data_IF_606056517403
#
_entry.id   IF_606056517403
#
_cell.length_a   1.000
_cell.length_b   1.000
_cell.length_c   1.000
_cell.angle_alpha   90.00
_cell.angle_beta   90.00
_cell.angle_gamma   90.00
#
_symmetry.space_group_name_H-M   'P 1'
#
loop_
_entity.id
_entity.type
_entity.pdbx_description
1 polymer ?
#
# COMPACT_ATOMS: atom_id res chain seq x y z
N UNK A 1 32.65 4.90 -4.35
CA UNK A 1 31.89 3.18 -4.51
C UNK A 1 31.44 3.26 -3.04
N UNK A 2 29.61 3.42 -3.02
CA UNK A 2 29.28 2.55 -1.74
C UNK A 2 27.75 3.61 -1.52
N UNK A 3 27.11 4.00 -2.79
CA UNK A 3 25.77 4.83 -3.03
C UNK A 3 24.33 4.62 -3.72
N UNK A 4 24.74 3.50 -4.50
CA UNK A 4 23.78 2.50 -5.71
C UNK A 4 22.89 1.76 -4.48
N UNK A 5 22.43 1.37 -3.21
CA UNK A 5 21.91 0.83 -2.65
C UNK A 5 20.95 1.29 -2.05
N UNK A 6 20.39 2.99 -1.99
CA UNK A 6 19.94 3.70 -1.40
C UNK A 6 18.70 3.92 -1.83
N UNK A 7 18.08 3.95 -2.93
CA UNK A 7 17.31 4.28 -3.80
C UNK A 7 15.62 3.27 -3.46
N UNK A 8 16.17 1.69 -3.36
CA UNK A 8 15.11 0.48 -3.05
C UNK A 8 14.75 0.55 -1.72
N UNK A 9 15.81 1.47 -0.68
CA UNK A 9 15.31 1.57 0.89
C UNK A 9 14.52 2.50 1.12
N UNK A 10 14.49 3.53 0.45
CA UNK A 10 12.91 4.70 0.67
C UNK A 10 11.36 4.08 0.55
N UNK A 11 11.26 3.48 -0.47
CA UNK A 11 9.78 2.87 -0.45
C UNK A 11 9.75 1.68 0.82
N UNK A 12 10.91 1.09 0.88
CA UNK A 12 11.01 0.56 1.89
C UNK A 12 10.72 0.83 2.57
N UNK A 13 11.68 2.17 3.25
CA UNK A 13 11.27 2.65 4.54
C UNK A 13 9.95 3.37 5.33
N UNK A 14 9.21 3.62 3.44
CA UNK A 14 8.01 4.04 4.13
C UNK A 14 7.05 2.78 4.77
N UNK A 15 6.98 1.58 3.77
CA UNK A 15 6.34 0.62 4.08
C UNK A 15 6.90 -0.35 5.52
N UNK A 16 8.55 0.09 5.95
CA UNK A 16 9.46 -0.68 6.69
C UNK A 16 9.27 0.63 7.96
N UNK A 17 9.15 1.69 7.99
CA UNK A 17 8.60 2.40 8.99
C UNK A 17 7.09 2.44 9.65
N UNK A 18 6.25 1.51 8.77
CA UNK A 18 5.26 1.31 8.92
C UNK A 18 5.21 0.01 9.03
N UNK A 19 5.99 -1.42 8.40
CA UNK A 19 5.69 -2.42 8.85
C UNK A 19 7.14 -3.50 9.24
N UNK A 20 7.58 -3.25 10.17
CA UNK A 20 8.46 -3.76 10.71
C UNK A 20 9.04 -3.34 12.46
N UNK A 21 8.09 -4.33 13.15
CA UNK A 21 8.94 -3.28 14.50
C UNK A 21 7.96 -2.59 15.38
N UNK A 22 8.06 -2.38 16.81
CA UNK A 22 7.21 -2.20 17.63
C UNK A 22 7.70 -0.83 18.19
N UNK A 23 7.33 0.30 17.92
CA UNK A 23 8.44 1.26 17.63
C UNK A 23 8.14 2.75 17.71
N UNK A 24 7.16 3.57 18.03
CA UNK A 24 7.32 5.17 17.76
C UNK A 24 7.74 5.52 19.48
N UNK A 25 8.83 5.17 19.43
CA UNK A 25 9.72 5.72 20.17
C UNK A 25 11.31 5.09 19.64
N UNK A 26 11.68 6.09 18.94
CA UNK A 26 13.02 5.68 19.01
C UNK A 26 14.30 6.41 19.96
N UNK A 27 14.68 5.79 20.55
CA UNK A 27 15.52 5.61 21.96
C UNK A 27 17.04 6.31 21.45
N UNK A 28 17.08 7.92 21.16
CA UNK A 28 18.76 8.24 20.53
C UNK A 28 18.07 9.04 19.95
N UNK A 29 18.19 10.50 20.30
CA UNK A 29 18.42 11.77 19.90
C UNK A 29 18.28 12.16 18.17
N UNK A 30 17.00 12.15 17.23
CA UNK A 30 17.50 12.70 15.89
C UNK A 30 18.20 14.24 16.24
N UNK A 31 18.97 14.27 14.71
CA UNK A 31 19.77 15.31 14.51
C UNK A 31 18.90 16.58 14.68
N UNK A 32 19.57 17.54 15.71
CA UNK A 32 18.21 18.59 15.85
C UNK A 32 17.91 19.38 14.79
N UNK A 33 16.77 19.02 14.29
CA UNK A 33 15.96 19.71 13.09
C UNK A 33 14.90 21.01 14.02
N UNK A 34 15.83 22.09 14.25
CA UNK A 34 14.28 22.97 14.92
C UNK A 34 13.37 23.05 14.00
N UNK A 35 12.25 22.79 14.56
CA UNK A 35 10.79 23.14 14.10
C UNK A 35 9.83 21.99 13.97
N UNK A 36 10.54 20.73 14.48
CA UNK A 36 9.42 19.50 14.66
C UNK A 36 8.44 19.79 15.66
N UNK A 37 7.43 19.12 16.00
CA UNK A 37 6.46 19.26 16.71
C UNK A 37 6.54 18.32 18.48
N UNK A 38 7.78 17.46 18.17
CA UNK A 38 8.05 16.99 19.09
C UNK A 38 9.05 17.49 19.83
N UNK A 39 9.49 18.37 19.09
CA UNK A 39 10.98 19.29 19.54
C UNK A 39 10.38 20.81 20.54
N UNK A 40 9.11 20.86 20.31
CA UNK A 40 8.51 22.46 20.82
C UNK A 40 7.50 21.63 22.09
N UNK A 41 7.41 21.43 23.61
CA UNK A 41 6.82 21.04 24.77
C UNK A 41 5.13 21.39 24.37
N UNK A 42 5.29 22.53 23.97
CA UNK A 42 3.82 22.87 23.94
C UNK A 42 2.98 22.38 22.87
N UNK A 43 3.71 22.51 21.78
CA UNK A 43 3.52 21.11 20.01
C UNK A 43 3.40 20.07 20.69
N UNK A 44 3.97 19.51 21.32
CA UNK A 44 3.92 18.09 22.02
C UNK A 44 2.32 18.01 22.61
N UNK A 45 2.41 18.43 23.75
CA UNK A 45 1.33 18.88 24.52
C UNK A 45 -0.10 19.09 23.91
N UNK A 46 0.04 19.71 23.13
CA UNK A 46 -1.28 20.14 22.21
C UNK A 46 -1.42 18.94 21.15
N UNK A 47 -0.30 18.28 20.66
CA UNK A 47 -0.34 17.06 19.85
C UNK A 47 -0.73 15.90 20.39
N UNK A 48 -0.71 15.70 21.56
CA UNK A 48 -0.51 14.66 22.67
C UNK A 48 -2.14 14.62 23.32
N UNK A 49 -2.71 15.68 23.91
CA UNK A 49 -4.28 16.22 24.17
C UNK A 49 -5.25 15.76 22.77
N UNK A 50 -4.82 16.36 21.36
CA UNK A 50 -5.72 16.04 20.28
C UNK A 50 -5.60 14.60 19.97
N UNK A 51 -4.61 13.89 20.04
CA UNK A 51 -4.44 12.22 19.56
C UNK A 51 -5.55 11.76 20.63
N UNK A 52 -5.74 11.86 21.76
CA UNK A 52 -5.98 11.42 22.82
C UNK A 52 -7.48 11.36 22.89
N UNK A 53 -8.15 13.01 22.45
CA UNK A 53 -9.28 13.12 22.32
C UNK A 53 -9.68 12.43 20.88
N UNK A 54 -9.16 12.43 20.62
CA UNK A 54 -9.68 11.10 18.58
C UNK A 54 -9.41 10.13 18.96
N UNK A 55 -8.59 9.40 20.03
CA UNK A 55 -8.58 8.18 19.98
C UNK A 55 -9.54 7.90 20.56
N UNK A 56 -10.15 8.85 21.73
CA UNK A 56 -11.43 7.84 22.54
C UNK A 56 -12.85 8.51 21.49
N UNK A 57 -13.21 9.16 20.65
CA UNK A 57 -14.03 9.27 19.42
C UNK A 57 -13.95 8.40 18.30
N UNK A 58 -12.44 7.68 18.42
CA UNK A 58 -12.57 6.44 17.64
C UNK A 58 -13.24 5.21 18.34
N UNK A 59 -12.26 4.96 19.32
CA UNK A 59 -12.90 3.89 20.19
C UNK A 59 -14.61 3.80 20.44
N UNK A 60 -15.39 4.96 20.88
CA UNK A 60 -16.35 4.89 21.20
C UNK A 60 -17.65 4.58 19.62
N UNK A 61 -16.83 4.99 18.40
CA UNK A 61 -17.68 4.90 17.49
C UNK A 61 -17.21 3.85 16.59
N UNK A 62 -16.24 2.85 17.00
CA UNK A 62 -15.82 1.35 16.60
C UNK A 62 -16.79 0.42 17.51
N UNK A 63 -16.98 0.92 18.54
CA UNK A 63 -17.75 0.35 19.67
C UNK A 63 -19.31 -0.11 18.75
N UNK A 64 -19.72 1.25 18.57
CA UNK A 64 -21.03 1.02 18.15
C UNK A 64 -21.15 0.37 16.83
N UNK A 65 -20.15 0.75 16.17
CA UNK A 65 -20.59 0.06 14.88
C UNK A 65 -20.32 -1.55 14.75
N UNK A 66 -19.37 -1.67 15.13
CA UNK A 66 -19.26 -3.58 16.73
C UNK A 66 -20.76 -3.74 16.73
N UNK A 67 -20.71 -3.28 17.49
CA UNK A 67 -22.43 -3.49 18.16
C UNK A 67 -23.48 -3.79 17.08
N UNK A 68 -23.08 -3.50 15.81
CA UNK A 68 -24.17 -3.79 15.06
C UNK A 68 -24.08 -5.47 14.47
N UNK A 69 -23.30 -5.58 15.06
CA UNK A 69 -22.83 -7.43 14.20
C UNK A 69 -22.75 -7.77 12.97
N UNK A 70 -22.59 -7.07 12.25
CA UNK A 70 -22.20 -7.08 10.39
C UNK A 70 -20.99 -7.44 10.77
N UNK A 71 -20.65 -8.44 9.33
CA UNK A 71 -18.87 -8.98 9.17
C UNK A 71 -18.92 -8.16 8.85
N UNK A 72 -18.91 -6.97 7.86
CA UNK A 72 -18.04 -5.86 7.57
C UNK A 72 -18.18 -4.57 8.73
N UNK A 73 -19.04 -4.25 9.72
CA UNK A 73 -18.61 -3.55 10.10
C UNK A 73 -17.72 -4.18 11.92
N UNK A 74 -17.86 -5.33 11.73
CA UNK A 74 -16.87 -6.32 13.07
C UNK A 74 -15.38 -5.99 12.23
N UNK A 75 -15.39 -6.45 11.11
CA UNK A 75 -13.73 -6.45 10.19
C UNK A 75 -13.44 -5.24 10.42
N UNK A 76 -14.24 -4.07 9.97
CA UNK A 76 -13.15 -2.76 10.32
C UNK A 76 -13.12 -2.16 11.57
N UNK A 77 -14.44 -2.86 12.52
CA UNK A 77 -13.72 -2.34 13.97
C UNK A 77 -12.24 -3.05 14.47
N UNK A 78 -12.16 -4.16 14.22
CA UNK A 78 -11.08 -4.91 14.41
C UNK A 78 -9.82 -4.03 14.05
N UNK A 79 -9.71 -3.49 12.32
CA UNK A 79 -8.30 -3.45 11.89
C UNK A 79 -8.07 -1.73 12.52
N UNK A 80 -9.32 -1.01 12.94
CA UNK A 80 -9.11 0.48 13.12
C UNK A 80 -8.97 0.61 14.52
N UNK A 81 -9.24 -0.35 15.22
CA UNK A 81 -8.52 -0.31 17.10
C UNK A 81 -7.88 0.22 17.19
N UNK A 82 -7.37 1.19 18.05
CA UNK A 82 -6.10 1.71 18.54
C UNK A 82 -5.36 0.74 19.29
N UNK A 83 -4.26 -0.10 19.01
CA UNK A 83 -3.10 -1.29 19.56
C UNK A 83 -2.49 -0.87 20.19
N UNK A 84 -1.76 1.08 20.14
CA UNK A 84 -1.20 1.62 20.77
C UNK A 84 -1.33 1.51 22.55
N UNK A 85 -0.39 1.32 23.59
CA UNK A 85 -0.55 1.47 24.90
C UNK A 85 0.67 1.77 25.52
N UNK A 86 0.67 2.84 26.15
CA UNK A 86 2.22 3.30 26.91
C UNK A 86 2.58 2.11 27.86
N UNK A 87 1.82 1.25 28.06
CA UNK A 87 1.79 -0.32 28.87
C UNK A 87 1.32 -1.47 28.04
N UNK A 88 2.70 -2.81 28.06
CA UNK A 88 2.08 -3.82 27.43
C UNK A 88 0.59 -4.42 27.89
N UNK A 89 -0.19 -4.46 28.94
CA UNK A 89 -1.18 -4.99 29.71
C UNK A 89 -2.47 -4.28 28.42
N UNK A 90 -2.41 -2.77 28.48
CA UNK A 90 -3.18 -2.21 27.68
C UNK A 90 -3.16 -2.78 26.14
N UNK A 91 -1.83 -2.89 25.61
CA UNK A 91 -1.97 -3.17 24.43
C UNK A 91 -2.26 -4.35 24.28
N UNK A 92 -2.29 -5.56 24.86
CA UNK A 92 -2.21 -6.89 25.01
C UNK A 92 -4.18 -7.03 25.15
N UNK A 93 -4.62 -6.36 25.79
CA UNK A 93 -6.32 -6.26 25.65
C UNK A 93 -6.53 -5.30 24.31
N UNK A 94 -5.86 -4.31 23.74
CA UNK A 94 -6.65 -3.82 22.98
C UNK A 94 -6.14 -4.79 21.22
N UNK A 95 -4.88 -5.63 21.42
CA UNK A 95 -5.01 -6.99 20.44
C UNK A 95 -6.03 -7.99 21.21
N UNK A 96 -6.31 -8.31 21.85
CA UNK A 96 -7.55 -9.05 22.16
C UNK A 96 -8.81 -8.83 21.77
N UNK A 97 -8.90 -7.37 21.57
CA UNK A 97 -10.47 -6.80 21.27
C UNK A 97 -10.49 -7.06 19.77
N UNK A 98 -9.21 -6.65 19.25
CA UNK A 98 -9.55 -6.56 17.72
C UNK A 98 -9.66 -7.82 17.13
N UNK A 99 -8.69 -9.23 17.63
CA UNK A 99 -8.55 -10.26 17.38
C UNK A 99 -10.41 -10.95 17.91
N UNK A 100 -10.87 -10.57 18.39
CA UNK A 100 -12.25 -11.05 18.98
C UNK A 100 -13.34 -10.79 17.97
N UNK A 101 -13.18 -9.17 17.45
CA UNK A 101 -14.12 -9.13 16.46
C UNK A 101 -13.43 -9.36 14.93
N UNK A 102 -12.27 -9.51 14.79
CA UNK A 102 -11.99 -10.13 13.70
C UNK A 102 -12.75 -11.60 13.21
N UNK A 103 -12.90 -12.42 14.23
CA UNK A 103 -12.69 -13.79 14.80
C UNK A 103 -14.41 -14.03 14.34
N UNK A 104 -15.05 -12.97 15.42
CA UNK A 104 -16.46 -12.98 15.27
C UNK A 104 -17.28 -12.13 13.25
N UNK A 105 -16.47 -11.66 12.81
CA UNK A 105 -16.32 -11.06 11.45
C UNK A 105 -16.71 -12.46 10.78
N UNK A 106 -15.41 -13.03 10.79
CA UNK A 106 -15.25 -14.40 10.43
C UNK A 106 -16.54 -15.39 10.69
N UNK A 107 -16.85 -15.82 11.65
CA UNK A 107 -18.21 -16.45 12.22
C UNK A 107 -19.65 -15.89 11.84
N UNK A 108 -19.38 -14.36 11.19
CA UNK A 108 -20.62 -14.12 10.56
C UNK A 108 -20.73 -14.06 9.13
N UNK A 109 -19.85 -14.28 8.40
CA UNK A 109 -19.60 -14.42 6.91
C UNK A 109 -20.08 -14.89 6.73
N UNK A 110 -21.08 -15.54 5.67
CA UNK A 110 -22.17 -16.44 4.72
C UNK A 110 -20.88 -16.37 3.53
N UNK A 111 -19.95 -15.61 3.37
CA UNK A 111 -19.76 -14.95 1.86
C UNK A 111 -20.14 -15.04 0.79
N UNK A 112 -21.56 -13.79 1.12
CA UNK A 112 -21.99 -12.88 0.22
C UNK A 112 -21.24 -11.45 -0.11
N UNK A 113 -20.40 -11.47 0.72
CA UNK A 113 -19.20 -10.15 0.46
C UNK A 113 -17.42 -10.78 0.28
N UNK A 114 -17.41 -10.44 -1.17
CA UNK A 114 -16.04 -10.67 -1.27
C UNK A 114 -15.20 -10.04 -0.78
N UNK A 115 -15.10 -8.95 -0.53
CA UNK A 115 -14.22 -7.89 0.19
C UNK A 115 -14.06 -8.05 1.54
N UNK A 116 -15.00 -8.81 2.47
CA UNK A 116 -15.20 -9.05 3.66
C UNK A 116 -13.89 -10.63 3.58
N UNK A 117 -14.34 -11.46 3.00
CA UNK A 117 -13.75 -12.57 2.90
C UNK A 117 -12.29 -12.44 2.12
N UNK A 118 -12.19 -11.57 1.60
CA UNK A 118 -10.54 -10.94 1.19
C UNK A 118 -9.75 -10.51 1.97
N UNK A 119 -10.61 -9.67 3.15
CA UNK A 119 -10.42 -8.78 4.32
C UNK A 119 -9.38 -9.92 4.81
N UNK A 120 -10.33 -10.47 5.29
CA UNK A 120 -10.24 -11.97 6.67
C UNK A 120 -8.86 -12.56 6.45
N UNK A 121 -8.44 -12.99 4.93
CA UNK A 121 -7.58 -13.70 5.03
C UNK A 121 -6.36 -12.61 5.34
N UNK A 122 -5.90 -11.87 4.95
CA UNK A 122 -5.17 -11.21 5.55
C UNK A 122 -5.10 -10.47 7.23
N UNK A 123 -6.48 -10.28 7.72
CA UNK A 123 -6.94 -10.17 9.15
C UNK A 123 -6.50 -11.41 10.18
N UNK A 124 -6.83 -12.31 9.63
CA UNK A 124 -6.97 -13.83 10.47
C UNK A 124 -6.18 -14.27 11.03
N UNK A 125 -4.59 -14.21 10.71
CA UNK A 125 -3.37 -14.44 10.70
C UNK A 125 -2.64 -13.35 11.39
N UNK A 126 -3.03 -11.95 11.23
CA UNK A 126 -2.26 -11.14 11.89
C UNK A 126 -2.94 -10.53 13.08
N UNK A 127 -4.22 -10.96 13.81
CA UNK A 127 -4.86 -10.79 15.17
C UNK A 127 -5.25 -12.52 15.67
N UNK A 128 -4.29 -13.33 15.30
CA UNK A 128 -4.37 -14.51 15.83
C UNK A 128 -6.07 -15.34 16.05
N UNK A 129 -6.33 -14.82 14.82
CA UNK A 129 -8.11 -15.16 15.07
C UNK A 129 -7.86 -16.34 14.09
N UNK A 130 -8.76 -17.52 14.51
CA UNK A 130 -9.07 -18.79 13.85
C UNK A 130 -10.18 -18.69 12.75
N UNK A 131 -9.73 -18.54 11.46
CA UNK A 131 -10.16 -18.52 10.34
C UNK A 131 -9.51 -19.72 9.36
N UNK A 132 -10.88 -20.69 8.81
CA UNK A 132 -10.62 -20.95 7.71
C UNK A 132 -10.08 -20.79 6.86
N UNK A 133 -8.58 -20.50 5.99
CA UNK A 133 -8.26 -19.94 4.87
C UNK A 133 -8.61 -20.39 3.79
N UNK A 134 -8.55 -21.77 3.84
CA UNK A 134 -8.86 -22.68 3.02
C UNK A 134 -10.08 -22.48 2.14
N UNK A 135 -11.11 -22.35 2.91
CA UNK A 135 -12.50 -21.61 2.76
C UNK A 135 -12.58 -20.03 2.13
N UNK A 136 -11.96 -19.44 2.98
CA UNK A 136 -11.99 -18.08 2.31
C UNK A 136 -11.29 -18.09 0.83
N UNK A 137 -10.14 -18.68 0.38
CA UNK A 137 -9.78 -18.91 -0.46
C UNK A 137 -10.72 -19.33 -1.53
N UNK A 138 -11.30 -20.52 -1.05
CA UNK A 138 -12.68 -21.38 -1.97
C UNK A 138 -13.57 -20.17 -2.41
N UNK A 139 -14.21 -19.30 -1.48
CA UNK A 139 -15.30 -18.40 -1.61
C UNK A 139 -14.74 -17.43 -2.53
N UNK A 140 -13.49 -16.90 -2.37
CA UNK A 140 -12.97 -15.80 -3.12
C UNK A 140 -12.74 -16.35 -4.87
N UNK A 141 -12.33 -17.26 -5.01
CA UNK A 141 -12.20 -17.52 -5.92
C UNK A 141 -13.03 -18.55 -7.15
N UNK A 142 -14.13 -18.28 -6.38
CA UNK A 142 -15.56 -18.84 -6.58
C UNK A 142 -16.26 -17.66 -7.23
N UNK A 143 -16.22 -16.28 -6.64
CA UNK A 143 -16.38 -15.12 -6.79
C UNK A 143 -16.00 -14.17 -7.82
N UNK A 144 -14.41 -14.60 -7.74
CA UNK A 144 -13.70 -13.91 -8.89
C UNK A 144 -12.78 -15.09 -9.26
N UNK A 145 -12.50 -15.77 -9.98
CA UNK A 145 -12.34 -17.18 -10.70
C UNK A 145 -11.19 -16.48 -11.65
N UNK A 146 -10.94 -15.28 -12.26
CA UNK A 146 -10.30 -14.48 -13.05
C UNK A 146 -9.08 -13.44 -12.56
N UNK A 147 -9.22 -13.60 -11.01
CA UNK A 147 -7.94 -12.58 -10.49
C UNK A 147 -6.90 -13.47 -10.20
N UNK A 148 -5.57 -13.07 -11.16
CA UNK A 148 -4.29 -13.19 -10.82
C UNK A 148 -4.03 -13.43 -8.92
N UNK A 149 -4.17 -11.89 -8.41
CA UNK A 149 -3.99 -12.20 -7.46
C UNK A 149 -4.28 -12.72 -6.45
N UNK A 150 -5.47 -13.75 -6.04
CA UNK A 150 -6.21 -14.47 -5.57
C UNK A 150 -5.57 -16.16 -5.90
N UNK A 151 -5.22 -16.11 -7.25
CA UNK A 151 -4.67 -17.19 -7.55
C UNK A 151 -3.25 -17.16 -7.06
N UNK A 152 -2.33 -16.30 -7.22
CA UNK A 152 -1.35 -16.38 -6.64
C UNK A 152 -1.03 -15.97 -5.04
N UNK A 153 -1.82 -15.45 -4.04
CA UNK A 153 -2.26 -16.24 -2.97
C UNK A 153 -3.10 -17.31 -2.35
N UNK A 154 -2.97 -18.50 -3.57
CA UNK A 154 -3.42 -19.58 -3.14
C UNK A 154 -2.71 -20.49 -3.68
N UNK A 155 -1.62 -19.79 -4.51
CA UNK A 155 -0.35 -20.36 -5.10
C UNK A 155 0.38 -20.66 -3.73
N UNK A 156 0.86 -19.32 -3.48
CA UNK A 156 1.64 -19.19 -1.64
C UNK A 156 1.06 -20.10 -0.60
N UNK A 157 -0.29 -20.23 -0.24
CA UNK A 157 -1.04 -20.76 0.67
C UNK A 157 -0.61 -22.36 0.41
N UNK A 158 -0.48 -23.00 -0.91
CA UNK A 158 0.11 -24.54 -1.46
C UNK A 158 1.56 -24.62 -1.16
N UNK A 159 2.33 -23.62 -1.12
CA UNK A 159 3.35 -23.98 -1.20
C UNK A 159 3.68 -23.77 0.61
N UNK A 160 3.42 -22.81 1.32
CA UNK A 160 3.37 -22.88 2.26
C UNK A 160 2.91 -24.59 3.19
N UNK A 161 2.07 -25.12 2.34
CA UNK A 161 1.75 -26.40 3.14
C UNK A 161 2.11 -27.54 2.10
N UNK A 162 3.06 -27.13 1.68
CA UNK A 162 4.06 -28.49 0.62
C UNK A 162 3.39 -28.80 -0.57
N UNK A 163 2.34 -28.63 -0.71
CA UNK A 163 1.33 -29.41 -2.11
C UNK A 163 1.42 -28.32 -3.42
N UNK A 164 2.78 -29.36 -3.39
CA UNK A 164 3.35 -28.66 -5.01
C UNK A 164 2.64 -29.07 -6.28
N UNK A 165 1.56 -29.84 -6.19
CA UNK A 165 0.56 -30.05 -7.17
C UNK A 165 -0.31 -29.28 -7.33
N UNK A 166 -0.91 -28.67 -6.18
CA UNK A 166 -2.18 -27.70 -5.80
C UNK A 166 -0.76 -25.91 -6.29
N UNK A 167 -0.17 -25.59 -5.96
CA UNK A 167 0.95 -24.67 -6.14
C UNK A 167 1.20 -24.49 -7.78
N UNK A 168 1.51 -25.48 -8.46
CA UNK A 168 1.38 -25.49 -10.04
C UNK A 168 0.43 -25.27 -10.48
N UNK A 169 -1.05 -25.88 -10.42
CA UNK A 169 -2.51 -25.87 -10.75
C UNK A 169 -2.61 -24.10 -10.20
N UNK A 170 -2.48 -23.80 -9.52
CA UNK A 170 -2.45 -22.16 -9.11
C UNK A 170 -2.17 -21.19 -9.73
N UNK A 171 -0.64 -21.39 -9.86
CA UNK A 171 0.66 -20.96 -10.71
C UNK A 171 0.11 -20.63 -12.59
N UNK A 172 -0.51 -21.88 -13.12
CA UNK A 172 -0.62 -22.13 -14.14
C UNK A 172 -2.54 -21.09 -14.37
N UNK A 173 -3.27 -21.26 -13.39
CA UNK A 173 -4.26 -20.54 -13.23
C UNK A 173 -3.73 -19.15 -13.24
N UNK A 174 -3.39 -18.29 -12.70
CA UNK A 174 -2.85 -16.94 -12.22
C UNK A 174 -1.99 -16.83 -13.42
N UNK A 175 -1.25 -17.42 -14.76
CA UNK A 175 -0.85 -16.99 -16.05
C UNK A 175 -1.72 -16.81 -16.86
N UNK A 176 -3.11 -17.88 -16.89
CA UNK A 176 -4.17 -17.69 -17.91
C UNK A 176 -5.27 -16.51 -17.06
N UNK A 177 -5.21 -15.62 -16.02
CA UNK A 177 -5.90 -15.02 -15.89
C UNK A 177 -6.21 -13.96 -16.72
N UNK A 178 -7.52 -13.06 -16.10
CA UNK A 178 -8.04 -12.19 -17.31
C UNK A 178 -7.83 -10.48 -16.68
N UNK A 179 -7.28 -10.89 -15.30
CA UNK A 179 -7.23 -9.36 -14.10
C UNK A 179 -6.80 -9.49 -13.02
N UNK A 180 -6.00 -8.41 -12.73
CA UNK A 180 -5.32 -8.97 -11.32
C UNK A 180 -6.12 -7.60 -10.54
N UNK A 181 -6.45 -7.70 -9.60
CA UNK A 181 -6.91 -6.39 -8.30
C UNK A 181 -7.12 -7.26 -7.00
N UNK A 182 -5.66 -6.39 -6.38
CA UNK A 182 -5.62 -6.51 -4.59
C UNK A 182 -6.12 -5.91 -3.73
N UNK A 183 -7.66 -5.64 -4.45
CA UNK A 183 -8.39 -4.99 -3.57
C UNK A 183 -8.29 -3.90 -2.06
N UNK A 184 -6.91 -3.24 -2.75
CA UNK A 184 -6.35 -2.21 -1.95
C UNK A 184 -6.76 -0.93 -1.57
N UNK A 185 -7.40 -0.69 -2.46
CA UNK A 185 -8.62 0.71 -2.42
C UNK A 185 -9.83 0.18 -2.33
N UNK A 186 -10.22 -0.67 -2.23
CA UNK A 186 -11.55 -1.02 -1.74
C UNK A 186 -11.45 -1.19 -0.29
N UNK A 187 -10.97 -1.66 0.44
CA UNK A 187 -10.56 -1.64 1.85
C UNK A 187 -9.86 -0.35 2.65
N UNK A 188 -8.98 0.67 1.87
CA UNK A 188 -8.67 1.77 2.24
C UNK A 188 -10.20 2.72 2.40
N UNK A 189 -11.49 2.39 1.56
CA UNK A 189 -12.21 3.27 0.87
C UNK A 189 -12.89 2.64 1.89
N UNK A 190 -13.23 1.47 2.57
CA UNK A 190 -14.34 1.35 3.68
C UNK A 190 -13.38 1.79 4.97
N UNK A 191 -12.33 1.36 5.57
CA UNK A 191 -11.94 2.28 6.23
C UNK A 191 -12.10 3.47 6.29
N UNK A 192 -12.01 4.53 5.48
CA UNK A 192 -12.06 5.94 5.30
C UNK A 192 -13.38 6.57 5.28
N UNK A 193 -14.76 5.38 4.72
CA UNK A 193 -16.02 5.67 4.98
C UNK A 193 -16.61 5.69 6.63
N UNK A 194 -15.46 4.38 6.81
CA UNK A 194 -15.56 5.01 8.68
C UNK A 194 -15.45 5.39 9.40
N UNK A 195 -13.82 6.08 8.95
CA UNK A 195 -13.12 6.78 9.70
C UNK A 195 -13.88 8.72 9.57
N UNK A 196 -14.48 8.83 8.59
CA UNK A 196 -14.93 10.13 8.07
C UNK A 196 -16.42 10.35 9.16
N UNK A 197 -17.01 9.19 9.52
CA UNK A 197 -18.26 9.67 10.64
C UNK A 197 -17.70 9.52 12.20
N UNK A 198 -16.15 9.91 11.98
CA UNK A 198 -15.96 9.96 13.83
C UNK A 198 -15.81 11.68 14.15
N UNK A 199 -16.67 11.82 15.35
CA UNK A 199 -16.30 13.50 15.57
C UNK A 199 -14.52 13.86 15.52
N UNK A 200 -14.06 14.34 14.21
CA UNK A 200 -12.39 14.87 14.68
C UNK A 200 -12.62 16.06 15.56
N UNK A 201 -11.51 15.92 16.65
CA UNK A 201 -11.75 17.48 17.64
C UNK A 201 -10.48 18.13 16.67
N UNK A 202 -11.21 19.87 16.80
CA UNK A 202 -10.40 20.64 16.23
C UNK A 202 -8.92 20.71 16.35
N UNK A 203 -8.07 21.35 15.26
CA UNK A 203 -6.51 21.24 15.43
C UNK A 203 -6.16 22.81 15.99
N UNK A 204 -5.41 23.17 16.82
CA UNK A 204 -4.81 24.11 17.32
C UNK A 204 -4.01 24.79 15.79
N UNK A 205 -4.29 25.93 15.56
CA UNK A 205 -3.57 26.32 14.19
C UNK A 205 -1.74 26.56 14.77
N UNK A 206 -1.24 26.71 15.52
CA UNK A 206 0.26 26.61 15.49
C UNK A 206 0.44 25.08 15.54
N UNK A 207 -0.14 23.95 16.03
CA UNK A 207 -0.29 22.69 15.62
C UNK A 207 -0.54 22.41 13.89
N UNK A 208 -1.61 23.02 13.52
CA UNK A 208 -2.07 22.64 12.50
C UNK A 208 -0.95 22.87 11.28
N UNK A 209 -0.07 24.11 11.87
CA UNK A 209 0.96 24.69 10.73
C UNK A 209 1.96 23.82 11.01
N UNK A 210 2.21 23.14 11.98
CA UNK A 210 3.31 22.21 12.30
C UNK A 210 3.60 20.79 11.28
N UNK A 211 2.23 20.39 11.68
CA UNK A 211 2.07 19.10 11.33
C UNK A 211 2.14 19.07 9.54
N UNK A 212 1.36 20.09 8.95
CA UNK A 212 1.15 20.70 7.80
C UNK A 212 2.64 21.01 7.29
N UNK A 213 3.52 20.84 7.73
CA UNK A 213 5.04 20.81 7.56
C UNK A 213 5.52 19.73 7.45
N UNK A 214 5.26 18.91 8.61
CA UNK A 214 5.88 17.82 8.98
C UNK A 214 5.46 16.66 7.75
N UNK A 215 4.28 16.59 7.49
CA UNK A 215 3.63 16.27 6.92
C UNK A 215 3.94 16.41 4.48
N UNK A 216 4.49 17.39 4.84
CA UNK A 216 4.59 18.49 3.46
C UNK A 216 3.64 18.47 2.77
N UNK A 217 2.07 19.14 2.73
CA UNK A 217 0.97 19.37 2.56
C UNK A 217 1.21 20.48 2.08
N UNK A 218 2.27 21.08 2.04
CA UNK A 218 2.12 22.87 1.45
C UNK A 218 0.88 24.03 2.38
N UNK A 219 0.20 23.69 2.94
CA UNK A 219 -0.61 24.15 4.18
C UNK A 219 -0.66 23.57 5.44
N UNK A 220 -1.55 24.21 6.20
CA UNK A 220 -1.92 23.92 7.53
C UNK A 220 -3.08 22.67 7.47
N UNK A 221 -2.25 21.65 8.32
CA UNK A 221 -3.32 20.60 8.61
C UNK A 221 -4.35 20.74 8.73
N UNK A 222 -5.34 20.06 8.28
CA UNK A 222 -6.52 20.18 8.48
C UNK A 222 -7.27 18.35 9.83
N UNK A 223 -8.38 18.44 10.00
CA UNK A 223 -8.51 17.26 11.05
C UNK A 223 -9.02 16.84 9.88
N UNK A 224 -9.25 16.22 8.83
CA UNK A 224 -9.53 15.32 7.64
C UNK A 224 -8.52 14.79 7.60
N UNK A 225 -6.97 15.53 7.38
CA UNK A 225 -5.45 15.41 6.48
C UNK A 225 -4.84 13.83 7.42
N UNK A 226 -5.24 14.30 8.94
CA UNK A 226 -4.98 13.30 9.93
C UNK A 226 -5.65 11.96 9.99
N UNK A 227 -7.06 11.75 9.72
CA UNK A 227 -7.44 11.03 9.51
C UNK A 227 -7.57 10.19 8.36
N UNK A 228 -6.74 11.01 6.97
CA UNK A 228 -6.47 10.36 5.89
C UNK A 228 -5.34 9.61 5.83
N UNK A 229 -4.49 10.39 6.49
CA UNK A 229 -2.76 9.46 7.06
C UNK A 229 -3.14 8.05 7.83
N UNK A 230 -3.86 8.13 9.51
CA UNK A 230 -4.05 6.92 9.63
C UNK A 230 -4.93 6.12 8.29
N UNK A 231 -5.55 6.11 7.80
CA UNK A 231 -6.48 5.52 6.69
C UNK A 231 -5.04 4.73 5.72
N UNK A 232 -4.32 5.50 5.15
CA UNK A 232 -3.05 5.13 4.20
C UNK A 232 -2.19 4.56 5.04
N UNK A 233 -1.43 4.85 6.29
CA UNK A 233 -0.85 3.83 6.81
C UNK A 233 -1.23 3.01 7.09
N UNK A 234 -2.62 2.60 7.99
CA UNK A 234 -2.97 1.29 8.45
C UNK A 234 -3.83 0.18 6.54
N UNK A 235 -4.11 1.19 5.48
CA UNK A 235 -4.05 0.40 4.16
C UNK A 235 -3.36 -0.67 3.88
N UNK A 236 -1.54 0.28 3.85
CA UNK A 236 -0.40 0.15 3.33
C UNK A 236 -0.24 -1.35 4.35
N UNK A 237 -0.50 -0.91 5.82
CA UNK A 237 0.13 -2.30 6.32
C UNK A 237 -0.95 -3.84 6.07
N UNK A 238 -2.06 -3.56 5.66
CA UNK A 238 -3.04 -4.17 5.78
C UNK A 238 -3.35 -5.49 4.30
N UNK A 239 -2.88 -3.81 3.34
CA UNK A 239 -3.53 -4.34 1.92
C UNK A 239 -2.49 -4.59 0.62
N UNK A 240 -1.25 -4.43 0.83
CA UNK A 240 -0.09 -4.26 0.25
C UNK A 240 -0.40 -6.29 -0.14
N UNK A 241 -0.01 -6.28 -1.56
CA UNK A 241 -0.38 -7.82 -1.84
C UNK A 241 1.08 -8.44 -2.00
N UNK A 242 0.97 -9.72 -1.89
CA UNK A 242 2.24 -10.45 -2.00
C UNK A 242 2.73 -10.79 -3.06
N UNK A 243 3.03 -10.19 -2.98
CA UNK A 243 4.30 -10.17 -4.30
C UNK A 243 5.36 -11.16 -4.54
N UNK A 244 5.68 -11.98 -3.11
CA UNK A 244 6.62 -12.85 -2.88
C UNK A 244 6.82 -14.25 -4.18
N UNK A 245 5.87 -14.42 -4.65
CA UNK A 245 5.37 -16.07 -5.25
C UNK A 245 6.24 -15.17 -6.69
N UNK A 246 5.85 -14.32 -7.09
CA UNK A 246 6.29 -13.57 -8.61
C UNK A 246 7.89 -13.58 -8.18
N UNK A 247 7.77 -12.50 -7.13
CA UNK A 247 9.73 -12.06 -7.21
C UNK A 247 10.45 -12.97 -6.89
N UNK A 248 9.82 -14.21 -6.41
CA UNK A 248 10.94 -15.32 -6.63
C UNK A 248 10.65 -16.13 -7.50
N UNK A 249 9.59 -16.67 -7.80
CA UNK A 249 9.89 -18.06 -9.50
C UNK A 249 10.00 -17.01 -10.87
N UNK A 250 9.92 -15.92 -10.74
CA UNK A 250 9.60 -15.22 -11.87
C UNK A 250 11.20 -14.35 -12.07
N UNK A 251 12.14 -15.10 -10.98
CA UNK A 251 13.89 -14.12 -10.78
C UNK A 251 14.50 -14.32 -12.05
N UNK A 252 15.11 -13.70 -12.63
CA UNK A 252 16.15 -14.08 -13.81
C UNK A 252 17.34 -14.16 -12.75
N UNK A 253 17.91 -15.13 -12.30
CA UNK A 253 19.14 -15.56 -12.92
C UNK A 253 19.66 -15.64 -14.04
N UNK A 254 20.60 -14.78 -14.40
CA UNK A 254 20.84 -14.45 -15.64
C UNK A 254 20.79 -15.89 -16.54
N UNK A 255 19.89 -15.93 -17.66
CA UNK A 255 20.25 -16.84 -18.65
C UNK A 255 19.07 -18.09 -18.83
N UNK A 256 18.21 -18.44 -17.91
CA UNK A 256 17.67 -20.15 -18.04
C UNK A 256 16.32 -20.13 -16.72
N UNK A 257 15.55 -19.02 -17.40
CA UNK A 257 14.06 -19.74 -17.13
C UNK A 257 13.55 -20.36 -18.48
N UNK A 258 13.23 -21.41 -18.21
CA UNK A 258 12.36 -22.30 -19.02
C UNK A 258 11.29 -21.49 -19.58
N UNK A 259 10.97 -21.78 -21.23
CA UNK A 259 9.92 -20.07 -21.75
C UNK A 259 8.88 -20.78 -21.80
N UNK A 260 8.35 -21.69 -20.77
CA UNK A 260 7.05 -22.17 -20.47
C UNK A 260 6.97 -20.88 -18.90
N UNK A 261 7.82 -21.14 -18.39
CA UNK A 261 8.15 -20.33 -17.10
C UNK A 261 7.99 -18.69 -17.40
N UNK A 262 8.84 -18.57 -18.15
CA UNK A 262 9.23 -16.98 -18.58
C UNK A 262 7.66 -16.29 -19.40
N UNK A 263 6.58 -17.33 -19.98
CA UNK A 263 5.72 -17.04 -20.70
C UNK A 263 4.65 -16.51 -19.84
N UNK A 264 4.24 -17.65 -18.71
CA UNK A 264 4.23 -17.76 -17.43
C UNK A 264 3.97 -16.07 -16.81
N UNK A 265 5.41 -15.88 -16.81
CA UNK A 265 5.78 -15.23 -15.42
C UNK A 265 5.70 -13.28 -16.02
N UNK A 266 5.43 -13.31 -18.04
CA UNK A 266 5.39 -12.12 -18.44
C UNK A 266 3.90 -12.30 -18.98
N UNK A 267 3.00 -12.75 -18.63
CA UNK A 267 1.62 -13.17 -18.50
C UNK A 267 1.24 -12.19 -17.01
N UNK A 268 1.56 -12.71 -16.02
CA UNK A 268 1.23 -12.20 -14.46
C UNK A 268 2.13 -10.71 -14.68
N UNK A 269 3.22 -10.63 -15.20
CA UNK A 269 3.51 -8.99 -14.85
C UNK A 269 2.65 -8.30 -15.79
N UNK A 270 2.25 -8.56 -17.02
CA UNK A 270 1.18 -7.99 -17.66
C UNK A 270 0.03 -7.67 -17.48
N UNK A 271 -0.51 -8.15 -16.44
CA UNK A 271 -1.82 -8.21 -15.76
C UNK A 271 -1.40 -7.09 -14.12
N UNK A 272 -0.40 -7.55 -13.72
CA UNK A 272 0.32 -6.75 -12.37
C UNK A 272 0.82 -5.17 -13.07
N UNK A 273 1.40 -4.99 -13.99
CA UNK A 273 1.44 -3.75 -14.79
C UNK A 273 0.57 -3.15 -14.88
N UNK A 274 -0.64 -3.22 -15.14
CA UNK A 274 -2.18 -3.06 -15.88
C UNK A 274 -3.09 -2.55 -14.77
N UNK A 275 -2.36 -3.16 -13.28
CA UNK A 275 -3.08 -2.67 -11.86
C UNK A 275 -2.45 -0.97 -11.44
N UNK A 276 -3.44 0.01 -11.48
CA UNK A 276 -3.32 1.16 -11.00
C UNK A 276 -3.56 1.63 -9.50
N UNK A 277 -3.80 0.21 -8.77
CA UNK A 277 -4.11 0.54 -7.27
C UNK A 277 -2.95 1.09 -6.39
N UNK A 278 -2.07 0.30 -6.85
CA UNK A 278 -0.54 0.86 -6.42
C UNK A 278 0.03 1.02 -6.89
N UNK A 279 1.47 1.71 -6.89
CA UNK A 279 2.56 1.82 -7.72
C UNK A 279 3.42 1.37 -7.43
N UNK A 280 3.76 0.01 -6.74
CA UNK A 280 4.55 -1.17 -6.30
C UNK A 280 4.94 -2.14 -8.00
N UNK A 281 3.22 -2.34 -8.16
CA UNK A 281 3.28 -3.50 -8.99
C UNK A 281 3.94 -2.93 -10.18
N UNK A 282 3.17 -1.73 -10.96
CA UNK A 282 3.91 -1.40 -12.24
C UNK A 282 5.29 -0.93 -12.23
N UNK A 283 5.97 -0.34 -10.77
CA UNK A 283 7.53 -0.29 -10.60
C UNK A 283 8.13 -1.85 -11.15
N UNK A 284 7.60 -2.81 -10.14
CA UNK A 284 8.37 -4.26 -10.67
C UNK A 284 8.06 -4.45 -11.94
N UNK A 285 7.15 -4.72 -12.56
CA UNK A 285 6.52 -5.38 -13.78
C UNK A 285 6.99 -4.53 -14.66
N UNK A 286 6.82 -3.61 -15.28
CA UNK A 286 7.40 -2.85 -16.34
C UNK A 286 8.76 -2.93 -16.82
N UNK A 287 9.94 -2.99 -15.41
CA UNK A 287 11.11 -3.22 -16.08
C UNK A 287 11.58 -4.58 -17.02
N UNK A 288 10.84 -5.57 -16.10
CA UNK A 288 10.92 -6.98 -16.78
C UNK A 288 10.11 -7.28 -17.89
N UNK A 289 8.83 -6.62 -18.19
CA UNK A 289 8.60 -6.56 -19.52
C UNK A 289 8.98 -6.77 -20.43
N UNK A 290 9.57 -5.33 -20.43
CA UNK A 290 11.09 -4.22 -21.93
C UNK A 290 11.81 -5.33 -21.47
N UNK A 291 12.35 -6.29 -20.57
CA UNK A 291 13.93 -7.06 -20.61
C UNK A 291 13.17 -8.48 -21.70
N UNK A 292 11.71 -8.88 -21.74
CA UNK A 292 11.54 -9.95 -21.50
C UNK A 292 10.76 -10.06 -22.78
N UNK A 293 10.30 -9.10 -23.75
CA UNK A 293 9.73 -9.03 -25.12
C UNK A 293 10.54 -9.10 -25.57
N UNK A 294 9.94 -10.36 -27.01
CA UNK A 294 10.21 -11.10 -27.71
C UNK A 294 10.67 -10.46 -29.44
N UNK A 295 9.57 -9.96 -29.21
CA UNK A 295 9.63 -8.98 -30.31
C UNK A 295 9.55 -7.16 -30.10
N UNK A 296 9.79 -6.40 -31.37
CA UNK A 296 10.44 -5.07 -30.96
C UNK A 296 9.22 -4.46 -30.79
N UNK A 297 7.77 -4.79 -31.79
CA UNK A 297 6.27 -3.93 -31.29
C UNK A 297 6.17 -4.48 -29.78
N UNK A 298 6.33 -5.39 -28.79
CA UNK A 298 5.98 -5.37 -27.65
C UNK A 298 7.31 -4.77 -26.78
N UNK A 299 8.37 -4.60 -27.26
CA UNK A 299 9.44 -4.02 -26.16
C UNK A 299 8.90 -2.57 -26.42
N UNK A 300 8.61 -2.18 -27.28
CA UNK A 300 7.94 -0.76 -27.67
C UNK A 300 7.12 -0.18 -27.19
N UNK A 301 5.93 -1.10 -27.15
CA UNK A 301 4.84 -1.04 -26.34
C UNK A 301 4.95 -0.97 -24.71
N UNK A 302 5.93 -1.80 -24.21
CA UNK A 302 6.38 -1.49 -22.62
C UNK A 302 7.64 -0.64 -22.46
N UNK A 303 8.12 -0.16 -23.13
CA UNK A 303 9.06 0.58 -23.06
C UNK A 303 8.50 2.21 -22.97
N UNK A 304 7.27 2.36 -23.83
CA UNK A 304 6.27 3.55 -23.39
C UNK A 304 5.49 3.47 -22.60
N UNK A 305 5.12 1.96 -22.12
CA UNK A 305 4.05 2.35 -20.65
C UNK A 305 5.21 2.30 -19.59
N UNK A 306 6.77 2.09 -19.91
CA UNK A 306 7.69 2.48 -18.73
C UNK A 306 7.99 3.88 -18.53
N UNK A 307 8.38 4.62 -19.81
CA UNK A 307 8.41 6.42 -19.97
C UNK A 307 7.40 6.50 -18.84
N UNK A 308 5.91 6.68 -19.48
CA UNK A 308 4.81 7.03 -18.80
C UNK A 308 4.81 7.06 -17.48
N UNK A 309 4.84 5.64 -16.98
CA UNK A 309 5.38 5.07 -15.52
C UNK A 309 6.46 6.53 -14.70
N UNK A 310 7.69 6.22 -15.29
CA UNK A 310 8.39 6.99 -14.70
C UNK A 310 8.59 8.25 -14.39
N UNK A 311 7.89 8.70 -16.02
CA UNK A 311 7.32 10.49 -15.47
C UNK A 311 6.84 10.67 -14.04
N UNK A 312 5.88 10.20 -14.21
CA UNK A 312 4.76 10.00 -12.78
C UNK A 312 5.18 10.28 -12.06
N UNK A 313 6.07 8.92 -11.59
CA UNK A 313 7.05 8.64 -10.88
C UNK A 313 7.98 9.29 -9.86
N UNK A 314 8.85 9.62 -10.61
CA UNK A 314 9.84 10.69 -10.63
C UNK A 314 9.73 11.90 -10.51
N UNK A 315 8.69 12.49 -10.96
CA UNK A 315 7.89 13.72 -11.13
C UNK A 315 7.40 14.21 -9.34
N UNK A 316 6.90 13.13 -8.83
CA UNK A 316 6.50 12.86 -7.72
C UNK A 316 7.29 12.43 -6.38
N UNK A 317 8.63 11.70 -6.74
CA UNK A 317 9.72 11.72 -6.16
C UNK A 317 10.57 13.09 -6.00
N UNK A 318 10.75 13.95 -7.09
CA UNK A 318 10.86 15.29 -6.95
C UNK A 318 10.35 16.41 -6.18
N UNK A 319 9.05 16.32 -6.73
CA UNK A 319 8.14 16.74 -5.39
C UNK A 319 8.33 16.74 -4.51
N UNK A 320 8.87 15.51 -3.48
CA UNK A 320 9.24 14.98 -2.07
C UNK A 320 10.33 15.69 -1.73
N UNK A 321 11.08 16.10 -2.46
CA UNK A 321 12.64 16.71 -2.19
C UNK A 321 12.44 18.11 -2.33
N UNK A 322 11.46 18.79 -2.57
CA UNK A 322 11.07 20.14 -2.70
C UNK A 322 10.52 20.76 -1.13
N UNK A 323 11.05 22.10 -0.15
CA UNK A 323 10.53 22.44 0.48
C UNK A 323 8.82 22.57 0.45
N UNK A 324 8.24 21.94 1.43
CA UNK A 324 6.75 21.92 2.27
C UNK A 324 6.13 22.75 1.37
N UNK A 325 6.48 24.03 1.54
CA UNK A 325 5.61 25.54 1.09
C UNK A 325 6.25 25.50 -0.11
N UNK A 326 7.08 24.90 -1.37
CA UNK A 326 6.72 24.79 -2.51
C UNK A 326 6.25 23.94 -3.44
N UNK A 327 5.42 22.40 -2.51
CA UNK A 327 4.82 21.49 -3.11
C UNK A 327 3.44 21.93 -2.67
N UNK A 328 2.70 21.75 -3.25
CA UNK A 328 0.74 21.37 -2.98
C UNK A 328 0.33 20.40 -3.01
N UNK A 329 -0.18 19.42 -1.26
CA UNK A 329 -1.00 18.57 -1.80
C UNK A 329 -2.35 18.62 -1.91
N UNK A 330 -2.99 18.30 -2.70
CA UNK A 330 -4.61 18.64 -2.77
C UNK A 330 -5.26 17.92 -1.89
N UNK A 331 -6.07 18.92 -1.37
CA UNK A 331 -7.15 17.94 -0.13
C UNK A 331 -8.01 16.75 -0.36
N UNK A 332 -8.07 16.70 -1.31
CA UNK A 332 -8.94 15.44 -2.15
C UNK A 332 -8.06 14.23 -2.45
N UNK A 333 -6.39 14.20 -2.26
CA UNK A 333 -5.72 13.31 -2.57
C UNK A 333 -6.23 12.10 -2.02
N UNK A 334 -6.39 12.06 -1.47
CA UNK A 334 -6.77 10.46 -0.49
C UNK A 334 -7.98 9.71 -0.75
N UNK A 335 -8.62 10.61 -1.57
CA UNK A 335 -10.20 10.03 -2.40
C UNK A 335 -9.82 10.41 -3.40
N UNK A 336 -9.16 10.44 -4.31
CA UNK A 336 -8.33 10.39 -5.88
C UNK A 336 -7.87 8.93 -5.55
N UNK A 337 -7.05 8.42 -4.44
CA UNK A 337 -6.10 7.68 -4.31
C UNK A 337 -6.97 6.76 -4.39
N UNK A 338 -7.90 6.43 -3.34
CA UNK A 338 -8.75 5.58 -2.77
C UNK A 338 -9.84 5.13 -3.79
N UNK A 339 -10.26 5.80 -4.92
CA UNK A 339 -10.79 5.77 -6.04
C UNK A 339 -10.45 4.79 -7.10
N UNK A 340 -9.08 6.12 -7.57
CA UNK A 340 -8.95 5.76 -8.66
C UNK A 340 -7.08 5.46 -9.02
N UNK A 341 -6.79 5.09 -7.35
CA UNK A 341 -5.22 4.60 -7.21
C UNK A 341 -4.43 4.96 -7.51
N UNK A 342 -3.61 4.92 -6.62
CA UNK A 342 -1.81 5.53 -6.41
C UNK A 342 -1.46 6.45 -7.55
N UNK A 343 -1.06 5.37 -8.59
CA UNK A 343 -0.79 6.59 -9.98
C UNK A 343 -1.90 7.71 -10.72
N UNK A 344 -3.21 7.69 -10.20
CA UNK A 344 -3.83 8.31 -10.57
C UNK A 344 -3.74 9.82 -9.61
N UNK A 345 -3.52 9.10 -8.44
CA UNK A 345 -3.62 10.16 -7.46
C UNK A 345 -2.29 10.72 -7.41
N UNK A 346 -1.31 10.44 -7.79
CA UNK A 346 0.04 10.95 -7.88
C UNK A 346 0.10 12.00 -9.86
N UNK A 347 -0.65 11.40 -10.50
CA UNK A 347 -0.91 12.55 -11.98
C UNK A 347 -1.88 13.60 -11.08
N UNK A 348 -2.85 13.72 -10.26
CA UNK A 348 -3.66 14.96 -9.74
C UNK A 348 -2.84 15.80 -9.11
N UNK A 349 -1.51 14.97 -8.15
CA UNK A 349 -0.86 15.60 -7.26
C UNK A 349 0.17 16.91 -8.28
N UNK A 350 0.75 16.04 -9.44
CA UNK A 350 1.33 16.73 -10.43
C UNK A 350 0.62 17.57 -11.32
N UNK A 351 -0.47 17.50 -11.25
CA UNK A 351 -1.32 18.94 -11.94
C UNK A 351 -1.19 20.24 -11.36
N UNK A 352 -1.72 19.51 -10.07
CA UNK A 352 -2.19 20.70 -8.86
C UNK A 352 -0.64 21.24 -8.62
N UNK A 353 0.19 20.66 -9.08
CA UNK A 353 1.84 21.52 -8.89
C UNK A 353 2.55 22.18 -10.24
N UNK A 354 1.49 22.58 -11.13
CA UNK A 354 1.61 22.84 -12.16
C UNK A 354 2.54 21.68 -13.04
N UNK A 355 3.04 20.52 -12.95
CA UNK A 355 3.35 19.63 -13.84
C UNK A 355 2.47 18.57 -14.67
N UNK A 356 2.86 18.73 -15.88
CA UNK A 356 1.91 18.34 -16.78
C UNK A 356 2.02 16.41 -16.42
N UNK A 357 1.24 15.63 -16.63
CA UNK A 357 0.49 14.09 -16.38
C UNK A 357 1.39 13.24 -17.23
N UNK A 358 1.83 13.66 -18.12
CA UNK A 358 2.03 13.24 -19.48
C UNK A 358 3.78 13.73 -19.81
N UNK A 359 4.82 12.65 -20.32
CA UNK A 359 5.98 13.02 -20.46
C UNK A 359 6.04 13.74 -21.94
N UNK A 360 6.91 14.64 -21.90
CA UNK A 360 7.31 15.26 -23.31
C UNK A 360 8.09 13.78 -24.35
N UNK A 361 7.73 14.29 -25.83
CA UNK A 361 8.27 13.12 -26.60
C UNK A 361 9.64 12.54 -26.03
N UNK A 362 10.50 13.64 -26.35
CA UNK A 362 11.57 13.18 -25.84
C UNK A 362 12.59 13.32 -24.64
N UNK A 363 11.45 13.11 -23.63
CA UNK A 363 11.77 13.14 -22.21
C UNK A 363 12.59 11.77 -22.13
N UNK A 364 13.54 11.32 -21.30
CA UNK A 364 14.13 9.57 -20.68
C UNK A 364 14.14 10.23 -19.30
N UNK A 365 14.17 9.34 -18.15
CA UNK A 365 14.20 9.46 -16.85
C UNK A 365 15.47 9.41 -16.39
N UNK A 366 15.72 10.36 -15.14
CA UNK A 366 16.71 10.23 -14.26
C UNK A 366 17.47 9.09 -13.56
N UNK A 367 16.64 8.22 -13.21
CA UNK A 367 16.79 6.42 -13.01
C UNK A 367 17.53 5.86 -13.81
N UNK A 368 18.76 5.46 -14.24
CA UNK A 368 20.00 5.09 -14.77
C UNK A 368 19.27 3.78 -14.97
N UNK A 369 18.69 3.16 -14.51
CA UNK A 369 17.84 1.29 -14.91
C UNK A 369 17.30 1.42 -15.84
N UNK A 370 16.11 2.55 -15.31
CA UNK A 370 15.24 2.78 -16.67
C UNK A 370 15.66 3.29 -17.51
N UNK A 371 16.28 4.45 -17.85
CA UNK A 371 16.99 4.84 -19.06
C UNK A 371 17.62 3.88 -19.67
N UNK A 372 18.05 2.92 -19.15
CA UNK A 372 19.06 1.98 -19.99
C UNK A 372 18.11 0.82 -20.43
N UNK A 373 16.98 0.90 -19.90
CA UNK A 373 16.23 -0.08 -20.68
C UNK A 373 15.51 0.38 -21.71
N UNK A 374 14.60 2.18 -21.81
CA UNK A 374 14.12 2.89 -22.56
C UNK A 374 15.29 2.93 -23.96
N UNK A 375 16.68 3.46 -23.56
CA UNK A 375 17.76 3.86 -24.87
C UNK A 375 18.21 2.08 -25.49
N UNK A 376 18.19 0.90 -24.44
CA UNK A 376 18.77 -0.52 -24.55
C UNK A 376 20.60 -0.20 -24.61
N UNK A 377 20.87 0.79 -24.04
CA UNK A 377 21.86 1.24 -23.79
C UNK A 377 22.22 0.43 -22.27
N UNK A 378 23.69 -0.15 -21.68
CA UNK A 378 23.83 -0.50 -20.38
C UNK A 378 23.96 0.98 -19.91
N UNK A 379 23.54 0.98 -18.32
CA UNK A 379 23.60 2.04 -17.09
C UNK A 379 25.33 2.06 -17.84
N UNK A 380 25.46 3.79 -18.15
CA UNK A 380 27.46 3.84 -17.91
C UNK A 380 27.85 3.90 -16.51
N UNK A 381 28.63 2.98 -16.26
CA UNK A 381 29.22 3.47 -14.36
C UNK A 381 29.48 5.04 -14.56
N UNK A 382 29.50 5.03 -13.08
CA UNK A 382 29.91 6.32 -12.62
C UNK A 382 31.20 6.41 -12.65
#
# INVERSE_FOLDING_TARGET
MRKAMQACTWLVLMASVFASSPSFAQEGPPPEVPGRVESDPQLAAASQAWHDAWRANVEAHLRTIAARGTPRDLLVAGWLWPRSGENADIQARAWAQSGAWVEAAYAASTGEDPLVDWALLNACPKNDARCDRGLLLQRLMAADPGNAELLLTAHHDAVQRKDMAAAERYWQAAANATHYRAHFNDVGLLMATTLRQVPVPPLDPALAAAIGEDLGIGRAATPQDMADVAVMAINAAIAIPTLHPITQRCRAQVGSLPADVRAACKRIYTLLAADGSIVIGPAIALPQLVQWADADVERDAARERLRRFAWVYENVMQLYQRPSTARHLPGDYVDVFLRDGELAAMRHQLQANGVAGEPPADWLPDNRDYRALLTGNPPTAP
#
